data_IF_458190771614
#
_entry.id   IF_458190771614
#
_cell.length_a   1.000
_cell.length_b   1.000
_cell.length_c   1.000
_cell.angle_alpha   90.00
_cell.angle_beta   90.00
_cell.angle_gamma   90.00
#
_symmetry.space_group_name_H-M   'P 1'
#
loop_
_entity.id
_entity.type
_entity.pdbx_description
1 polymer ?
#
# COMPACT_ATOMS: atom_id res chain seq x y z
N UNK A 1 -88.23 18.04 2.85
CA UNK A 1 -88.45 19.22 2.40
C UNK A 1 -87.36 20.14 0.87
N UNK A 2 -87.83 20.66 0.46
CA UNK A 2 -86.79 21.12 -0.58
C UNK A 2 -85.36 22.55 0.48
N UNK A 3 -85.81 23.04 0.85
CA UNK A 3 -85.26 24.05 1.49
C UNK A 3 -84.17 22.97 2.33
N UNK A 4 -84.48 22.04 3.03
CA UNK A 4 -83.56 21.14 3.51
C UNK A 4 -82.26 20.85 2.66
N UNK A 5 -82.76 20.49 1.87
CA UNK A 5 -81.85 19.60 0.33
C UNK A 5 -80.81 20.54 0.34
N UNK A 6 -81.56 21.79 -0.31
CA UNK A 6 -80.57 22.60 -0.65
C UNK A 6 -79.38 23.29 0.57
N UNK A 7 -79.72 23.40 1.81
CA UNK A 7 -78.18 23.54 2.84
C UNK A 7 -77.92 22.61 3.07
N UNK A 8 -78.59 21.24 3.23
CA UNK A 8 -76.91 20.10 2.90
C UNK A 8 -76.44 19.87 1.97
N UNK A 9 -76.58 20.51 0.82
CA UNK A 9 -75.93 20.79 -0.41
C UNK A 9 -75.16 21.51 -0.45
N UNK A 10 -75.31 23.07 -0.10
CA UNK A 10 -74.69 23.58 0.52
C UNK A 10 -73.40 23.40 1.34
N UNK A 11 -73.66 22.60 2.36
CA UNK A 11 -72.84 22.35 3.02
C UNK A 11 -72.19 21.09 3.13
N UNK A 12 -72.32 20.44 1.97
CA UNK A 12 -71.07 19.48 1.17
C UNK A 12 -70.14 20.32 0.37
N UNK A 13 -71.23 21.29 -0.55
CA UNK A 13 -70.07 21.57 -1.73
C UNK A 13 -69.09 22.83 -0.90
N UNK A 14 -69.54 23.30 0.34
CA UNK A 14 -68.75 24.11 1.51
C UNK A 14 -67.10 22.85 2.03
N UNK A 15 -67.80 21.79 2.31
CA UNK A 15 -66.48 20.74 2.56
C UNK A 15 -65.79 20.55 1.33
N UNK A 16 -66.49 20.13 -0.06
CA UNK A 16 -66.00 20.00 -0.87
C UNK A 16 -64.71 20.88 -1.45
N UNK A 17 -65.00 22.33 -1.70
CA UNK A 17 -64.07 23.31 -1.54
C UNK A 17 -63.20 23.48 -0.38
N UNK A 18 -63.49 23.43 0.26
CA UNK A 18 -62.18 23.23 1.37
C UNK A 18 -61.35 22.06 1.39
N UNK A 19 -62.06 20.60 1.22
CA UNK A 19 -60.60 19.59 1.04
C UNK A 19 -60.25 20.06 -0.31
N UNK A 20 -60.42 20.63 -1.56
CA UNK A 20 -59.86 20.89 -2.44
C UNK A 20 -58.62 21.84 -2.24
N UNK A 21 -58.87 22.75 -1.86
CA UNK A 21 -58.00 23.87 -1.03
C UNK A 21 -56.97 23.60 -0.53
N UNK A 22 -57.26 22.58 0.30
CA UNK A 22 -56.00 21.68 1.09
C UNK A 22 -55.05 21.51 0.02
N UNK A 23 -56.02 20.14 -0.85
CA UNK A 23 -54.95 19.27 -1.84
C UNK A 23 -53.84 20.74 -2.81
N UNK A 24 -54.82 21.52 -3.01
CA UNK A 24 -53.90 22.22 -3.67
C UNK A 24 -52.72 23.35 -3.15
N UNK A 25 -53.23 23.33 -1.80
CA UNK A 25 -51.95 24.02 -1.06
C UNK A 25 -50.85 22.91 -0.73
N UNK A 26 -50.74 21.89 -0.19
CA UNK A 26 -50.41 20.36 -0.67
C UNK A 26 -49.47 20.41 -1.72
N UNK A 27 -50.29 20.44 -2.71
CA UNK A 27 -49.33 20.22 -3.94
C UNK A 27 -48.58 21.46 -4.49
N UNK A 28 -48.92 22.44 -3.89
CA UNK A 28 -47.90 23.65 -4.49
C UNK A 28 -46.84 23.88 -3.51
N UNK A 29 -46.96 23.07 -1.71
CA UNK A 29 -45.85 22.91 -1.43
C UNK A 29 -44.95 21.85 -1.87
N UNK A 30 -45.66 20.77 -2.50
CA UNK A 30 -44.42 20.21 -2.97
C UNK A 30 -44.08 20.27 -4.17
N UNK A 31 -44.55 20.97 -4.81
CA UNK A 31 -43.95 21.84 -6.46
C UNK A 31 -43.10 23.12 -5.87
N UNK A 32 -42.76 23.69 -4.85
CA UNK A 32 -41.98 24.52 -4.53
C UNK A 32 -40.95 23.90 -3.50
N UNK A 33 -41.03 22.74 -2.77
CA UNK A 33 -39.53 21.99 -2.36
C UNK A 33 -38.94 20.97 -3.38
N UNK A 34 -40.21 20.74 -4.47
CA UNK A 34 -39.28 20.05 -5.67
C UNK A 34 -38.64 20.96 -6.29
N UNK A 35 -38.69 21.94 -6.91
CA UNK A 35 -38.06 23.38 -7.32
C UNK A 35 -36.72 23.56 -6.25
N UNK A 36 -37.14 23.30 -5.06
CA UNK A 36 -35.97 23.75 -4.45
C UNK A 36 -34.62 22.52 -4.56
N UNK A 37 -35.51 21.28 -4.08
CA UNK A 37 -34.43 20.27 -4.52
C UNK A 37 -34.10 20.18 -5.65
N UNK A 38 -33.99 20.58 -6.52
CA UNK A 38 -33.82 20.88 -8.13
C UNK A 38 -32.61 21.72 -8.02
N UNK A 39 -32.79 23.07 -7.37
CA UNK A 39 -31.70 23.84 -7.51
C UNK A 39 -30.33 23.76 -6.76
N UNK A 40 -30.87 22.44 -5.57
CA UNK A 40 -30.03 22.29 -4.31
C UNK A 40 -29.23 21.06 -5.24
N UNK A 41 -29.76 20.10 -5.85
CA UNK A 41 -28.95 19.56 -6.65
C UNK A 41 -27.89 19.86 -8.33
N UNK A 42 -28.99 20.78 -8.86
CA UNK A 42 -27.62 21.29 -9.71
C UNK A 42 -26.63 22.16 -9.06
N UNK A 43 -26.55 22.31 -8.04
CA UNK A 43 -25.31 23.57 -7.32
C UNK A 43 -24.59 22.42 -6.74
N UNK A 44 -24.86 21.24 -6.28
CA UNK A 44 -23.92 20.10 -5.82
C UNK A 44 -23.31 19.56 -7.32
N UNK A 45 -23.95 19.37 -8.58
CA UNK A 45 -23.74 19.00 -9.32
C UNK A 45 -22.34 19.66 -10.47
N UNK A 46 -23.01 21.45 -10.31
CA UNK A 46 -21.99 22.41 -11.23
C UNK A 46 -21.35 22.86 -10.11
N UNK A 47 -20.85 22.86 -8.98
CA UNK A 47 -20.42 23.48 -7.73
C UNK A 47 -19.49 22.37 -6.86
N UNK A 48 -18.13 22.42 -6.82
CA UNK A 48 -17.01 21.16 -6.49
C UNK A 48 -17.12 21.99 -4.96
N UNK A 49 -17.60 22.70 -4.53
CA UNK A 49 -17.38 22.94 -2.94
C UNK A 49 -18.69 22.59 -2.56
N UNK A 50 -20.07 22.84 -3.00
CA UNK A 50 -21.25 22.40 -3.00
C UNK A 50 -21.26 20.41 -2.66
N UNK A 51 -20.59 19.97 -3.39
CA UNK A 51 -20.61 18.63 -3.27
C UNK A 51 -19.32 18.30 -2.39
N UNK A 52 -18.29 18.69 -2.29
CA UNK A 52 -17.52 18.75 -1.07
C UNK A 52 -18.00 18.79 0.28
N UNK A 53 -18.99 19.64 0.07
CA UNK A 53 -19.74 19.92 1.49
C UNK A 53 -20.43 18.70 1.98
N UNK A 54 -21.56 18.41 0.85
CA UNK A 54 -22.28 16.88 1.17
C UNK A 54 -21.58 15.83 1.71
N UNK A 55 -20.13 15.88 1.05
CA UNK A 55 -19.28 14.69 1.72
C UNK A 55 -18.76 14.79 2.68
N UNK A 56 -18.18 15.89 3.13
CA UNK A 56 -18.42 16.37 4.54
C UNK A 56 -18.84 16.32 5.64
N UNK A 57 -20.33 16.28 5.18
CA UNK A 57 -21.64 16.34 6.32
C UNK A 57 -21.78 14.75 6.41
N UNK A 58 -21.82 13.78 5.76
CA UNK A 58 -21.65 12.52 5.79
C UNK A 58 -20.54 11.41 6.24
N UNK A 59 -19.65 12.04 6.20
CA UNK A 59 -17.96 11.97 6.79
C UNK A 59 -18.03 11.95 7.97
N UNK A 60 -18.88 13.36 8.84
CA UNK A 60 -18.89 13.92 9.80
C UNK A 60 -19.87 13.00 10.67
N UNK A 61 -21.23 12.83 9.76
CA UNK A 61 -22.32 11.80 10.30
C UNK A 61 -22.03 10.67 10.76
N UNK A 62 -20.89 9.81 9.99
CA UNK A 62 -20.01 8.46 10.31
C UNK A 62 -19.26 8.59 11.41
N UNK A 63 -18.55 9.64 11.25
CA UNK A 63 -17.59 10.19 12.48
C UNK A 63 -18.12 10.15 13.80
N UNK A 64 -19.62 10.72 13.87
CA UNK A 64 -19.96 10.67 15.18
C UNK A 64 -20.40 9.17 15.55
N UNK A 65 -20.73 8.80 14.80
CA UNK A 65 -21.56 7.25 15.35
C UNK A 65 -20.73 6.56 15.34
N UNK A 66 -19.44 6.08 14.54
CA UNK A 66 -18.29 5.20 14.81
C UNK A 66 -17.13 5.86 15.10
N UNK A 67 -16.85 6.63 15.44
CA UNK A 67 -15.77 7.49 16.05
C UNK A 67 -15.05 7.14 17.29
N UNK A 68 -13.93 6.46 17.19
CA UNK A 68 -13.22 6.03 18.45
C UNK A 68 -12.14 6.76 18.62
N UNK A 69 -11.84 6.73 20.08
CA UNK A 69 -10.25 7.77 20.65
C UNK A 69 -9.10 6.43 20.03
N UNK A 70 -8.19 7.72 19.41
CA UNK A 70 -6.79 6.87 18.69
C UNK A 70 -6.43 5.98 19.71
N UNK A 71 -6.13 4.85 19.56
CA UNK A 71 -5.27 3.90 20.32
C UNK A 71 -4.22 3.77 20.09
N UNK A 72 -3.70 4.50 19.28
CA UNK A 72 -2.04 4.74 19.39
C UNK A 72 -1.71 6.08 19.06
N UNK A 73 -0.66 6.17 20.56
CA UNK A 73 -0.13 7.14 21.30
C UNK A 73 0.71 8.08 20.53
N UNK A 74 0.82 9.32 20.35
CA UNK A 74 1.71 10.13 19.76
C UNK A 74 2.77 10.62 20.47
N UNK A 75 3.79 9.82 20.90
CA UNK A 75 4.92 10.64 21.70
C UNK A 75 5.59 11.27 20.96
N UNK A 76 6.49 12.42 21.39
CA UNK A 76 7.52 13.45 21.10
C UNK A 76 8.41 12.99 20.95
N UNK A 77 9.16 11.91 20.21
CA UNK A 77 9.95 11.04 20.46
C UNK A 77 11.04 11.90 19.68
N UNK A 78 12.29 12.42 20.41
CA UNK A 78 13.32 12.83 19.88
C UNK A 78 13.69 12.02 18.68
N UNK A 79 14.01 13.31 17.42
CA UNK A 79 13.97 12.40 16.15
C UNK A 79 14.80 11.08 16.09
N UNK A 80 14.83 10.45 15.65
CA UNK A 80 15.63 9.23 15.82
C UNK A 80 16.69 9.74 14.81
N UNK A 81 17.91 10.27 15.42
CA UNK A 81 19.19 10.63 14.72
C UNK A 81 19.70 9.48 13.87
N UNK A 82 18.80 9.20 12.50
CA UNK A 82 19.11 8.21 11.63
C UNK A 82 20.75 8.27 11.43
N UNK A 83 21.69 7.50 12.52
CA UNK A 83 23.30 7.37 11.76
C UNK A 83 22.88 6.06 10.68
N UNK A 84 23.53 6.16 9.61
CA UNK A 84 23.46 5.86 8.87
C UNK A 84 24.94 4.77 8.79
N UNK A 85 24.79 3.74 9.63
CA UNK A 85 26.37 2.61 9.74
C UNK A 85 27.08 3.15 8.07
N UNK A 86 28.12 3.50 8.01
CA UNK A 86 29.20 3.58 7.63
C UNK A 86 29.53 2.22 7.18
N UNK A 87 28.96 1.10 6.50
CA UNK A 87 29.80 0.17 6.31
C UNK A 87 31.38 0.50 5.80
N UNK A 88 32.41 0.03 6.47
CA UNK A 88 33.88 -0.07 6.18
C UNK A 88 34.74 -1.20 4.88
N UNK A 89 34.45 -0.27 4.10
CA UNK A 89 35.13 -0.71 2.99
C UNK A 89 36.54 -1.80 2.98
N UNK A 90 36.06 -3.17 2.75
CA UNK A 90 37.20 -4.20 3.07
C UNK A 90 37.27 -5.10 1.91
N UNK A 91 38.72 -5.52 1.72
CA UNK A 91 38.92 -6.62 0.20
C UNK A 91 38.42 -7.95 1.35
N UNK A 92 37.30 -8.46 0.54
CA UNK A 92 37.15 -9.77 0.88
C UNK A 92 37.42 -10.57 0.24
N UNK A 93 37.53 -12.45 -0.01
CA UNK A 93 37.37 -13.28 -0.79
C UNK A 93 36.13 -14.19 -1.10
N UNK A 94 35.80 -14.32 -2.14
CA UNK A 94 34.30 -14.87 -2.46
C UNK A 94 34.67 -16.00 -3.13
N UNK A 95 33.79 -17.69 -2.19
CA UNK A 95 33.99 -18.56 -2.60
C UNK A 95 32.66 -19.47 -2.80
N UNK A 96 32.83 -20.12 -3.97
CA UNK A 96 31.86 -20.61 -4.42
C UNK A 96 31.84 -22.37 -4.49
N UNK A 97 31.39 -22.86 -4.02
CA UNK A 97 31.65 -24.54 -4.43
C UNK A 97 30.67 -24.72 -5.74
N UNK A 98 31.06 -26.23 -6.46
CA UNK A 98 30.11 -26.94 -7.18
C UNK A 98 28.66 -26.87 -6.75
N UNK A 99 28.29 -27.03 -6.04
CA UNK A 99 27.25 -26.96 -5.57
C UNK A 99 26.04 -25.67 -5.17
N UNK A 100 26.60 -25.03 -5.56
CA UNK A 100 26.32 -23.20 -5.59
C UNK A 100 26.27 -22.77 -4.11
N UNK A 101 26.57 -23.21 -2.94
CA UNK A 101 26.97 -22.68 -1.84
C UNK A 101 28.20 -21.84 -1.89
N UNK A 102 27.62 -20.61 -1.26
CA UNK A 102 28.34 -19.04 -1.66
C UNK A 102 28.77 -18.61 -0.44
N UNK A 103 29.68 -17.78 0.18
CA UNK A 103 30.18 -17.29 1.44
C UNK A 103 31.57 -16.44 1.11
N UNK A 104 31.71 -15.21 1.81
CA UNK A 104 32.85 -14.62 1.82
C UNK A 104 33.97 -14.72 3.12
N UNK A 105 35.50 -14.54 2.67
CA UNK A 105 36.18 -14.77 3.45
C UNK A 105 36.89 -13.95 3.50
N UNK A 106 37.55 -13.04 4.77
CA UNK A 106 38.98 -12.28 4.61
C UNK A 106 40.14 -12.80 3.49
N UNK A 107 40.42 -11.81 2.76
CA UNK A 107 41.73 -12.43 2.26
C UNK A 107 42.89 -13.11 3.14
N UNK A 108 43.01 -12.40 4.31
CA UNK A 108 44.29 -13.68 5.27
C UNK A 108 44.15 -14.72 5.93
N UNK A 109 42.55 -14.94 5.55
CA UNK A 109 41.72 -16.75 5.96
C UNK A 109 41.99 -17.20 4.65
N UNK A 110 41.62 -16.71 3.42
CA UNK A 110 42.30 -17.24 1.92
C UNK A 110 43.62 -18.02 1.93
N UNK A 111 44.30 -16.64 1.98
CA UNK A 111 45.53 -17.31 1.95
C UNK A 111 46.27 -18.10 2.62
N UNK A 112 45.89 -18.29 4.14
CA UNK A 112 46.47 -19.45 5.23
C UNK A 112 45.54 -20.90 4.51
N UNK A 113 44.82 -20.89 3.91
CA UNK A 113 43.51 -22.05 3.80
C UNK A 113 43.88 -22.36 1.98
N UNK A 114 44.86 -21.37 1.11
CA UNK A 114 44.93 -21.33 -0.05
C UNK A 114 44.31 -22.48 -0.39
N UNK A 115 45.59 -23.93 -0.41
CA UNK A 115 44.98 -25.16 -1.52
C UNK A 115 44.21 -25.70 -0.84
N UNK A 116 43.32 -26.00 0.26
CA UNK A 116 42.10 -26.25 0.39
C UNK A 116 41.10 -25.49 -0.21
N UNK A 117 41.19 -24.22 0.04
CA UNK A 117 39.97 -23.50 -0.56
C UNK A 117 40.20 -23.48 -2.19
N UNK A 118 40.75 -23.57 -2.90
CA UNK A 118 41.25 -24.07 -4.71
C UNK A 118 40.54 -25.28 -4.75
N UNK A 119 41.02 -26.12 -3.83
CA UNK A 119 40.00 -27.45 -4.23
C UNK A 119 38.87 -27.99 -4.21
N UNK A 120 38.10 -27.05 -2.84
CA UNK A 120 36.79 -26.99 -2.20
C UNK A 120 35.65 -25.85 -3.06
N UNK A 121 36.41 -25.04 -3.72
CA UNK A 121 35.28 -24.31 -4.40
C UNK A 121 35.54 -23.92 -5.58
N UNK A 122 34.58 -23.99 -6.58
CA UNK A 122 34.69 -24.06 -8.10
C UNK A 122 35.44 -22.85 -8.76
N UNK A 123 34.21 -21.33 -8.19
CA UNK A 123 34.67 -20.31 -8.57
C UNK A 123 35.33 -19.64 -6.98
N UNK A 124 36.23 -18.63 -6.99
CA UNK A 124 37.52 -17.59 -5.80
C UNK A 124 37.27 -16.78 -7.21
N UNK A 125 36.96 -15.54 -6.07
CA UNK A 125 36.26 -14.04 -6.71
C UNK A 125 37.13 -12.95 -5.18
N UNK A 126 38.25 -12.34 -5.90
CA UNK A 126 38.99 -11.09 -5.03
C UNK A 126 37.77 -10.07 -5.27
N UNK A 127 37.44 -9.44 -4.33
CA UNK A 127 36.13 -8.43 -4.60
C UNK A 127 35.96 -7.71 -3.41
N UNK A 128 35.68 -6.37 -3.42
CA UNK A 128 35.27 -5.59 -1.92
C UNK A 128 34.29 -6.52 -1.62
N UNK A 129 33.92 -6.37 -0.16
CA UNK A 129 32.68 -6.53 0.18
C UNK A 129 31.19 -5.09 -0.16
N UNK A 130 31.64 -4.70 -0.49
CA UNK A 130 30.60 -3.76 -1.25
C UNK A 130 30.13 -3.74 -2.73
N UNK A 131 30.87 -4.75 -3.15
CA UNK A 131 30.50 -5.12 -5.22
C UNK A 131 29.38 -5.73 -5.48
N UNK A 132 29.20 -5.81 -6.40
CA UNK A 132 28.18 -6.79 -6.73
C UNK A 132 29.20 -7.70 -8.17
N UNK A 133 28.71 -9.15 -7.70
CA UNK A 133 28.92 -9.99 -8.75
C UNK A 133 27.85 -10.32 -9.48
N UNK A 134 28.48 -10.58 -10.66
CA UNK A 134 27.61 -10.89 -12.10
C UNK A 134 28.08 -12.54 -12.45
N UNK A 135 26.81 -13.03 -11.86
CA UNK A 135 27.16 -14.53 -12.72
C UNK A 135 26.01 -14.75 -13.93
N UNK A 136 27.06 -15.25 -14.71
CA UNK A 136 26.65 -15.66 -16.05
C UNK A 136 26.33 -16.81 -16.05
N UNK A 137 25.20 -17.65 -16.96
CA UNK A 137 24.75 -18.60 -17.17
C UNK A 137 24.80 -19.58 -18.28
N UNK A 138 24.62 -20.42 -18.22
CA UNK A 138 24.70 -21.59 -19.84
C UNK A 138 23.52 -21.06 -20.54
N UNK A 139 22.40 -20.77 -19.96
CA UNK A 139 21.22 -20.37 -20.28
C UNK A 139 21.41 -18.75 -20.84
N UNK A 140 22.50 -18.78 -20.99
CA UNK A 140 22.87 -16.78 -21.60
C UNK A 140 21.79 -15.66 -20.27
N UNK A 141 21.63 -15.88 -19.31
CA UNK A 141 21.47 -14.58 -18.30
C UNK A 141 22.68 -14.68 -17.26
N UNK A 142 22.30 -13.62 -17.06
CA UNK A 142 22.88 -12.65 -16.05
C UNK A 142 22.50 -12.18 -14.57
N UNK A 143 22.40 -12.92 -13.79
CA UNK A 143 22.45 -12.95 -12.15
C UNK A 143 23.02 -11.73 -11.40
N UNK A 144 22.61 -10.77 -10.78
CA UNK A 144 23.54 -9.95 -9.75
C UNK A 144 23.46 -10.39 -7.97
N UNK A 145 24.53 -10.67 -7.75
CA UNK A 145 24.72 -10.81 -6.54
C UNK A 145 25.60 -10.05 -5.28
N UNK A 146 24.74 -9.49 -4.78
CA UNK A 146 25.37 -8.30 -3.61
C UNK A 146 26.45 -9.25 -2.22
N UNK A 147 27.48 -8.62 -2.50
CA UNK A 147 28.47 -9.63 -1.62
C UNK A 147 27.84 -8.71 0.07
N UNK A 148 27.55 -8.13 0.18
CA UNK A 148 26.96 -7.73 1.56
C UNK A 148 26.16 -8.65 2.01
N UNK A 149 25.38 -9.25 0.77
CA UNK A 149 24.32 -10.57 1.20
C UNK A 149 24.58 -11.78 1.50
N UNK A 150 25.77 -11.81 1.61
CA UNK A 150 26.83 -12.96 1.27
C UNK A 150 27.01 -13.46 3.28
N UNK A 151 26.90 -14.57 3.64
CA UNK A 151 27.76 -14.56 4.99
C UNK A 151 29.12 -14.64 5.00
N UNK A 152 29.36 -13.81 5.93
CA UNK A 152 31.00 -13.92 6.34
C UNK A 152 31.38 -14.15 7.10
N UNK A 153 32.68 -15.23 7.27
CA UNK A 153 32.97 -15.71 8.17
C UNK A 153 34.18 -16.44 7.90
N UNK A 154 34.26 -17.85 8.38
CA UNK A 154 34.74 -18.75 8.93
C UNK A 154 35.57 -19.79 7.71
N UNK A 155 36.32 -19.69 7.48
CA UNK A 155 36.78 -20.86 6.45
C UNK A 155 35.75 -22.23 6.11
N UNK A 156 35.67 -22.52 7.39
CA UNK A 156 34.63 -23.90 7.94
C UNK A 156 33.35 -23.99 7.42
N UNK A 157 32.75 -22.88 7.37
CA UNK A 157 31.16 -22.03 7.50
C UNK A 157 31.31 -22.72 6.30
N UNK A 158 29.80 -23.30 5.87
CA UNK A 158 29.28 -23.91 4.46
C UNK A 158 29.02 -23.28 3.66
N UNK A 159 28.43 -21.58 4.19
CA UNK A 159 27.95 -20.63 3.67
C UNK A 159 26.12 -21.08 2.73
N UNK A 160 25.59 -19.72 2.36
CA UNK A 160 24.62 -20.33 2.10
C UNK A 160 24.16 -20.52 0.29
N UNK A 161 23.17 -21.50 -0.37
CA UNK A 161 22.65 -21.36 -1.78
C UNK A 161 22.65 -19.99 -2.38
N UNK A 162 23.66 -19.79 -3.51
CA UNK A 162 23.23 -18.76 -4.20
C UNK A 162 22.09 -18.46 -4.66
N UNK A 163 21.30 -19.05 -4.84
CA UNK A 163 19.59 -18.99 -4.99
C UNK A 163 18.67 -18.19 -4.18
N UNK A 164 19.29 -18.69 -2.98
CA UNK A 164 18.70 -17.84 -1.77
C UNK A 164 19.15 -16.26 -2.06
N UNK A 165 20.05 -15.48 -2.64
CA UNK A 165 20.71 -14.19 -2.43
C UNK A 165 20.73 -13.35 -3.73
N UNK A 166 19.86 -14.15 -5.08
CA UNK A 166 19.46 -14.21 -6.10
C UNK A 166 18.91 -14.67 -7.13
N UNK A 167 18.06 -14.48 -8.08
CA UNK A 167 17.41 -14.74 -8.88
C UNK A 167 17.74 -16.02 -9.79
N UNK A 168 18.94 -17.25 -9.49
CA UNK A 168 19.47 -17.94 -10.11
C UNK A 168 19.11 -19.08 -9.82
N UNK A 169 18.41 -19.59 -10.41
CA UNK A 169 18.12 -20.98 -10.60
C UNK A 169 18.92 -22.13 -10.78
N UNK A 170 18.74 -23.31 -9.90
CA UNK A 170 19.68 -24.53 -9.24
C UNK A 170 19.65 -25.42 -10.67
N UNK A 171 18.80 -24.74 -11.47
CA UNK A 171 18.74 -25.87 -13.07
C UNK A 171 20.06 -25.21 -14.20
N UNK A 172 20.28 -23.77 -13.88
CA UNK A 172 21.51 -23.19 -14.34
C UNK A 172 22.67 -23.89 -14.29
N UNK A 173 23.57 -23.68 -14.91
CA UNK A 173 24.86 -23.60 -14.66
C UNK A 173 25.77 -22.32 -14.80
N UNK A 174 26.46 -21.95 -13.66
CA UNK A 174 27.22 -20.99 -13.96
C UNK A 174 28.62 -21.36 -15.15
N UNK A 175 28.70 -20.29 -16.16
CA UNK A 175 29.62 -20.38 -17.02
C UNK A 175 31.35 -19.60 -17.11
#
# INVERSE_FOLDING_TARGET
SAASDVYKRQILEMRLYRLIGLEIEALQKEHEKTLENIARYEDILNNYDSMAGVIMEELDSYKKEFGRKRRTVVENAEEAVFEEKKIEEQQVVFLMDRFGYAKTVDTGVYERNKEAADKENKYIVHCMNIAKLCLFTDEGKMHQVKVLDLPHGRFRDKGIPIDNVSNYSSSEEPV
#
